data_IF_897048266627
#
_entry.id   IF_897048266627
#
_cell.length_a   1.000
_cell.length_b   1.000
_cell.length_c   1.000
_cell.angle_alpha   90.00
_cell.angle_beta   90.00
_cell.angle_gamma   90.00
#
_symmetry.space_group_name_H-M   'P 1'
#
loop_
_entity.id
_entity.type
_entity.pdbx_description
1 polymer ?
#
# COMPACT_ATOMS: atom_id res chain seq x y z
N UNK A 1 -4.37 -1.67 -14.65
CA UNK A 1 -4.10 -0.49 -14.72
C UNK A 1 -5.13 -0.17 -13.66
N UNK A 2 -6.25 -0.20 -14.32
CA UNK A 2 -7.78 0.71 -13.87
C UNK A 2 -7.69 0.40 -12.44
N UNK A 3 -7.50 -0.75 -11.78
CA UNK A 3 -7.53 -0.56 -10.20
C UNK A 3 -6.26 -0.53 -9.29
N UNK A 4 -5.44 -0.30 -9.71
CA UNK A 4 -4.03 -0.14 -9.55
C UNK A 4 -4.11 2.01 -9.18
N UNK A 5 -4.83 2.13 -10.66
CA UNK A 5 -4.63 4.02 -10.69
C UNK A 5 -5.54 4.25 -9.91
N UNK A 6 -6.94 3.02 -9.77
CA UNK A 6 -7.73 3.58 -8.76
C UNK A 6 -7.52 3.79 -7.11
N UNK A 7 -6.71 3.24 -6.48
CA UNK A 7 -5.68 2.60 -5.11
C UNK A 7 -5.00 3.93 -5.46
N UNK A 8 -3.98 4.35 -6.36
CA UNK A 8 -3.62 5.38 -6.03
C UNK A 8 -4.14 6.93 -6.41
N UNK A 9 -5.26 6.77 -6.95
CA UNK A 9 -6.25 8.31 -6.48
C UNK A 9 -7.14 8.35 -5.70
N UNK A 10 -7.12 7.38 -4.77
CA UNK A 10 -7.86 7.14 -4.05
C UNK A 10 -7.01 7.92 -2.68
N UNK A 11 -6.24 7.23 -2.53
CA UNK A 11 -4.41 7.51 -2.09
C UNK A 11 -3.83 9.36 -2.22
N UNK A 12 -4.12 9.70 -3.43
CA UNK A 12 -3.37 10.83 -3.48
C UNK A 12 -4.50 11.89 -3.26
N UNK A 13 -5.92 11.72 -3.43
CA UNK A 13 -6.73 12.57 -2.57
C UNK A 13 -7.13 12.30 -1.20
N UNK A 14 -6.98 11.10 -0.75
CA UNK A 14 -6.83 10.92 1.00
C UNK A 14 -5.66 12.01 1.44
N UNK A 15 -4.87 11.95 0.94
CA UNK A 15 -3.26 12.82 1.40
C UNK A 15 -3.26 14.43 1.07
N UNK A 16 -4.06 14.57 0.10
CA UNK A 16 -4.07 15.77 -0.31
C UNK A 16 -2.98 16.18 -1.57
N UNK A 17 -2.51 15.29 -2.25
CA UNK A 17 -0.99 15.47 -2.97
C UNK A 17 -1.75 15.80 -4.57
N UNK A 18 -0.95 16.53 -5.17
CA UNK A 18 -1.33 17.25 -5.87
C UNK A 18 -1.10 15.94 -7.48
N UNK A 19 -2.02 15.78 -8.15
CA UNK A 19 -2.33 14.85 -9.38
C UNK A 19 -0.93 14.69 -10.45
N UNK A 20 -0.56 13.58 -10.48
CA UNK A 20 0.89 13.63 -11.24
C UNK A 20 0.20 13.33 -12.94
N UNK A 21 0.79 13.97 -13.56
CA UNK A 21 0.80 13.58 -15.22
C UNK A 21 0.10 12.32 -15.69
N UNK A 22 -0.53 12.16 -16.81
CA UNK A 22 -0.85 11.37 -16.78
C UNK A 22 0.17 10.30 -17.46
N UNK A 23 1.51 10.52 -17.95
CA UNK A 23 2.85 9.88 -17.79
C UNK A 23 3.31 9.21 -16.55
N UNK A 24 3.28 9.90 -15.17
CA UNK A 24 4.01 9.95 -14.12
C UNK A 24 2.72 9.15 -13.52
N UNK A 25 1.95 9.26 -13.95
CA UNK A 25 0.68 8.31 -12.88
C UNK A 25 0.52 6.83 -12.67
N UNK A 26 1.38 6.41 -13.44
CA UNK A 26 1.26 4.87 -13.72
C UNK A 26 2.16 4.62 -12.46
N UNK A 27 3.59 5.13 -12.86
CA UNK A 27 4.63 5.13 -11.55
C UNK A 27 4.51 5.79 -10.15
N UNK A 28 3.77 6.46 -10.13
CA UNK A 28 2.73 6.96 -9.09
C UNK A 28 2.06 5.34 -8.25
N UNK A 29 1.26 5.48 -9.31
CA UNK A 29 0.42 4.32 -8.87
C UNK A 29 1.11 2.68 -8.06
N UNK A 30 2.08 2.31 -9.57
CA UNK A 30 3.45 1.34 -8.75
C UNK A 30 3.83 1.44 -7.38
N UNK A 31 4.31 2.52 -7.44
CA UNK A 31 4.99 2.85 -6.06
C UNK A 31 3.91 3.26 -4.69
N UNK A 32 3.13 3.76 -5.11
CA UNK A 32 1.81 3.56 -3.82
C UNK A 32 1.88 2.39 -3.20
N UNK A 33 1.40 1.34 -4.42
CA UNK A 33 0.89 -0.01 -4.08
C UNK A 33 2.24 -0.51 -3.34
N UNK A 34 3.21 -0.89 -3.93
CA UNK A 34 4.19 -1.63 -3.80
C UNK A 34 4.21 -1.13 -1.50
N UNK A 35 4.17 0.66 -1.50
CA UNK A 35 4.44 0.59 -0.30
C UNK A 35 3.28 0.05 0.44
N UNK A 36 1.95 0.08 0.01
CA UNK A 36 0.97 -0.22 0.88
C UNK A 36 0.96 -1.93 0.80
N UNK A 37 1.61 -2.81 -0.02
CA UNK A 37 1.77 -4.06 0.23
C UNK A 37 2.90 -4.07 0.82
N UNK A 38 4.34 -3.91 1.34
CA UNK A 38 5.05 -3.44 2.12
C UNK A 38 4.38 -3.38 3.36
N UNK A 39 3.67 -2.71 3.78
CA UNK A 39 3.03 -2.25 4.89
C UNK A 39 1.91 -3.16 5.66
N UNK A 40 1.20 -3.79 4.94
CA UNK A 40 0.55 -4.92 4.81
C UNK A 40 1.41 -6.25 5.56
N UNK A 41 2.53 -6.40 4.65
CA UNK A 41 3.07 -7.80 4.88
C UNK A 41 4.16 -7.21 5.94
N UNK A 42 4.28 -6.19 6.59
CA UNK A 42 4.80 -5.55 7.79
C UNK A 42 4.24 -6.28 9.10
N UNK A 43 3.00 -5.73 8.89
CA UNK A 43 1.77 -6.16 10.25
C UNK A 43 1.48 -7.10 10.17
N UNK A 44 1.30 -8.24 8.49
CA UNK A 44 0.67 -9.65 8.88
C UNK A 44 2.05 -10.00 9.49
N UNK A 45 3.16 -9.89 9.51
CA UNK A 45 4.11 -10.96 9.82
C UNK A 45 4.55 -10.17 11.58
N UNK A 46 4.15 -9.01 12.00
CA UNK A 46 3.87 -8.89 13.18
C UNK A 46 3.30 -9.68 13.78
N UNK A 47 1.88 -9.32 13.79
CA UNK A 47 0.70 -10.26 13.62
C UNK A 47 0.98 -11.72 13.84
N UNK A 48 1.52 -12.50 12.79
CA UNK A 48 1.57 -13.79 12.78
C UNK A 48 2.62 -14.40 14.02
N UNK A 49 3.60 -13.50 14.53
CA UNK A 49 4.79 -13.86 15.26
C UNK A 49 4.06 -13.94 16.50
N UNK A 50 3.28 -12.55 17.15
CA UNK A 50 2.76 -12.37 17.74
C UNK A 50 1.66 -13.58 18.34
N UNK A 51 0.75 -14.26 17.19
CA UNK A 51 -0.32 -15.34 17.03
C UNK A 51 0.97 -16.27 18.03
N UNK A 52 1.87 -16.89 16.87
CA UNK A 52 2.37 -17.99 16.85
C UNK A 52 2.86 -18.00 18.47
N UNK A 53 3.59 -17.26 19.25
CA UNK A 53 4.57 -16.58 19.91
C UNK A 53 3.80 -17.02 21.38
N UNK A 54 2.18 -16.54 21.57
CA UNK A 54 1.33 -16.82 22.23
C UNK A 54 0.55 -18.15 22.18
N UNK A 55 0.67 -18.65 20.69
CA UNK A 55 -0.22 -20.16 21.10
C UNK A 55 0.69 -21.06 21.44
N UNK A 56 2.15 -21.04 21.83
CA UNK A 56 2.97 -21.59 21.99
C UNK A 56 3.44 -21.41 23.34
N UNK A 57 2.80 -20.52 24.29
CA UNK A 57 3.29 -20.37 25.48
C UNK A 57 1.80 -20.33 26.39
#
# INVERSE_FOLDING_TARGET
MKLLLFISNAFINTMGITQPSAKTANRAAWFIFIMLCAVLTTVATIAFLGIRWASQH
#
